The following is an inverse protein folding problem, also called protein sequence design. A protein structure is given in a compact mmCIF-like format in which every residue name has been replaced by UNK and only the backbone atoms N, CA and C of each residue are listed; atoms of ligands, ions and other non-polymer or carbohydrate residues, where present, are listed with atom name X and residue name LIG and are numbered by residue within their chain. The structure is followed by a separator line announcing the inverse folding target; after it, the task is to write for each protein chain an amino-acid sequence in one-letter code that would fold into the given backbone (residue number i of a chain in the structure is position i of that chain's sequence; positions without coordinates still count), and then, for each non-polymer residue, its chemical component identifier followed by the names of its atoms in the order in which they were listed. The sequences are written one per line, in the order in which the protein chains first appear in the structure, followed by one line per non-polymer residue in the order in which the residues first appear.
data_IF_222441396883
#
_entry.id   IF_222441396883
#
_cell.length_a   1.000
_cell.length_b   1.000
_cell.length_c   1.000
_cell.angle_alpha   90.00
_cell.angle_beta   90.00
_cell.angle_gamma   90.00
#
_symmetry.space_group_name_H-M   'P 1'
#
loop_
_entity.id
_entity.type
_entity.pdbx_description
1 polymer ?
#
# COMPACT_ATOMS: atom_id res chain seq x y z
N UNK A 1 24.13 6.75 -24.97
CA UNK A 1 23.71 6.15 -24.43
C UNK A 1 22.67 6.03 -23.27
N UNK A 2 21.45 5.35 -23.52
CA UNK A 2 20.03 5.52 -22.46
C UNK A 2 20.62 4.32 -21.38
N UNK A 3 20.80 4.96 -20.49
CA UNK A 3 21.00 4.44 -19.18
C UNK A 3 19.40 3.75 -18.61
N UNK A 4 19.14 3.10 -19.23
CA UNK A 4 17.67 1.88 -18.40
C UNK A 4 18.23 1.64 -17.48
N UNK A 5 18.13 2.84 -16.48
CA UNK A 5 18.33 2.63 -15.30
C UNK A 5 16.73 1.42 -14.56
N UNK A 6 17.53 -0.13 -14.48
CA UNK A 6 16.53 -0.77 -14.48
C UNK A 6 16.22 -1.11 -12.68
N UNK A 7 15.47 0.26 -12.45
CA UNK A 7 14.92 0.47 -10.90
C UNK A 7 14.05 -0.81 -11.15
N UNK A 8 14.35 -2.10 -10.03
CA UNK A 8 13.70 -3.06 -9.49
C UNK A 8 12.35 -2.54 -9.10
N UNK A 9 11.92 -1.46 -8.72
CA UNK A 9 10.68 -0.92 -8.56
C UNK A 9 9.80 -0.17 -9.60
N UNK A 10 10.67 -0.34 -10.65
CA UNK A 10 9.81 0.42 -11.72
C UNK A 10 8.51 -0.71 -11.64
N UNK A 11 7.37 -0.37 -12.12
CA UNK A 11 6.04 -0.66 -12.06
C UNK A 11 5.49 -1.33 -11.28
N UNK A 12 6.10 -0.85 -9.89
CA UNK A 12 5.59 -1.43 -8.76
C UNK A 12 4.24 -0.96 -8.12
N UNK A 13 3.13 -1.61 -8.57
CA UNK A 13 1.74 -0.72 -8.17
C UNK A 13 1.45 -0.93 -6.65
N UNK A 14 0.71 0.22 -6.28
CA UNK A 14 0.50 0.53 -4.92
C UNK A 14 -0.24 -0.44 -3.82
N UNK A 15 -0.12 -1.35 -4.99
CA UNK A 15 -1.24 -2.51 -4.37
C UNK A 15 -0.46 -3.59 -4.28
N UNK A 16 0.53 -3.95 -4.83
CA UNK A 16 1.89 -4.67 -4.17
C UNK A 16 2.31 -4.04 -3.21
N UNK A 17 2.77 -2.85 -2.89
CA UNK A 17 3.31 -2.19 -1.74
C UNK A 17 2.42 -2.81 -0.56
N UNK A 18 1.10 -2.33 -0.51
CA UNK A 18 0.16 -2.77 0.37
C UNK A 18 -0.06 -4.06 0.67
N UNK A 19 0.36 -4.60 -0.24
CA UNK A 19 0.13 -6.09 -0.09
C UNK A 19 1.65 -6.42 0.71
N UNK A 20 2.26 -6.45 0.55
CA UNK A 20 3.72 -6.49 1.36
C UNK A 20 3.87 -6.00 2.66
N UNK A 21 3.02 -4.54 3.10
CA UNK A 21 2.78 -4.20 4.14
C UNK A 21 1.94 -5.14 5.11
N UNK A 22 0.84 -5.29 4.40
CA UNK A 22 -0.20 -6.53 5.29
C UNK A 22 0.31 -7.50 5.58
N UNK A 23 1.82 -8.14 4.94
CA UNK A 23 1.67 -9.41 5.02
C UNK A 23 3.45 -9.25 6.34
N UNK A 24 3.63 -8.32 6.23
CA UNK A 24 4.33 -7.68 7.24
C UNK A 24 4.29 -7.32 8.73
N UNK A 25 2.88 -6.72 8.51
CA UNK A 25 2.54 -5.98 9.49
C UNK A 25 1.13 -6.33 10.14
N UNK A 26 0.07 -7.27 9.25
CA UNK A 26 -1.21 -6.77 9.72
C UNK A 26 -1.91 -5.78 9.23
N UNK A 27 -3.20 -6.08 9.37
CA UNK A 27 -4.17 -5.11 9.03
C UNK A 27 -4.01 -4.08 10.88
N UNK A 28 -3.91 -5.05 11.87
CA UNK A 28 -3.84 -4.28 12.99
C UNK A 28 -2.62 -3.44 13.13
N UNK A 29 -1.81 -3.63 12.66
CA UNK A 29 -0.12 -3.02 12.60
C UNK A 29 0.08 -1.74 11.83
N UNK A 30 -1.11 -2.04 10.67
CA UNK A 30 -0.92 -0.93 9.75
C UNK A 30 -1.87 0.26 10.15
N UNK A 31 -2.78 -0.11 10.72
CA UNK A 31 -4.32 0.36 11.77
C UNK A 31 -3.56 1.44 12.77
N UNK A 32 -2.20 0.53 13.55
CA UNK A 32 -1.51 1.26 14.80
C UNK A 32 -0.34 2.41 14.00
N UNK A 33 0.14 2.01 12.95
CA UNK A 33 0.96 2.73 12.54
C UNK A 33 0.26 4.02 11.52
N UNK A 34 -0.99 3.65 11.28
CA UNK A 34 -1.24 4.60 10.12
C UNK A 34 -2.82 4.57 10.94
N UNK A 35 -3.37 5.48 11.01
CA UNK A 35 -4.62 5.74 11.86
C UNK A 35 -5.65 6.65 10.55
N UNK A 36 -5.81 4.76 10.09
CA UNK A 36 -6.95 5.30 8.98
C UNK A 36 -8.13 4.16 9.30
N UNK A 37 -9.37 4.59 9.45
CA UNK A 37 -10.76 3.95 9.62
C UNK A 37 -10.72 3.00 8.66
N UNK A 38 -10.50 2.98 7.34
CA UNK A 38 -10.12 1.63 6.90
C UNK A 38 -9.25 0.55 6.97
N UNK A 39 -8.39 0.59 7.81
CA UNK A 39 -7.94 -0.81 8.23
C UNK A 39 -8.24 -1.15 9.22
N UNK A 40 -9.19 -0.47 10.11
CA UNK A 40 -9.43 -1.30 11.47
C UNK A 40 -11.02 -1.61 11.57
N UNK A 41 -11.94 -0.63 10.60
CA UNK A 41 -13.41 -1.26 10.63
C UNK A 41 -13.83 -1.85 9.37
N UNK A 42 -13.20 -1.64 8.46
CA UNK A 42 -13.41 -2.58 6.79
C UNK A 42 -12.16 -2.62 6.04
N UNK A 43 -11.13 -3.81 6.87
CA UNK A 43 -10.28 -4.44 6.29
C UNK A 43 -10.52 -4.83 4.71
N UNK A 44 -9.78 -4.20 3.76
CA UNK A 44 -9.30 -4.75 2.04
C UNK A 44 -8.65 -3.98 1.54
N UNK A 45 -7.95 -4.94 0.63
CA UNK A 45 -6.65 -3.84 -0.34
C UNK A 45 -8.24 -2.88 -1.39
N UNK A 46 -8.81 -3.06 -1.57
CA UNK A 46 -9.48 -2.34 -2.60
C UNK A 46 -9.81 -0.92 -2.21
N UNK A 47 -10.53 -1.27 -0.95
CA UNK A 47 -10.92 -0.08 -0.13
C UNK A 47 -9.60 0.60 0.60
N UNK A 48 -8.80 0.11 0.96
CA UNK A 48 -7.87 1.28 0.99
C UNK A 48 -6.53 1.74 -0.16
N UNK A 49 -7.08 1.01 -0.91
CA UNK A 49 -6.42 1.41 -2.49
C UNK A 49 -7.15 2.78 -2.90
N UNK A 50 -8.23 2.54 -2.91
CA UNK A 50 -9.31 3.53 -3.14
C UNK A 50 -9.03 4.86 -2.28
N UNK A 51 -9.04 4.48 -0.75
CA UNK A 51 -8.85 5.64 0.07
C UNK A 51 -7.34 6.33 -0.44
N UNK A 52 -6.18 5.36 -0.64
CA UNK A 52 -5.28 6.14 -0.63
C UNK A 52 -4.52 6.62 -2.30
N UNK A 53 -5.66 6.02 -3.14
CA UNK A 53 -5.53 7.06 -4.36
C UNK A 53 -6.43 8.21 -4.61
N UNK A 54 -7.18 8.36 -3.06
CA UNK A 54 -8.22 9.83 -3.50
C UNK A 54 -7.51 10.95 -2.60
N UNK A 55 -6.55 10.65 -1.77
CA UNK A 55 -5.94 11.75 -0.66
C UNK A 55 -4.60 11.94 -1.55
N UNK A 56 -4.92 13.24 -2.17
CA UNK A 56 -3.68 13.98 -2.99
C UNK A 56 -2.75 14.16 -2.23
#
# INVERSE_FOLDING_TARGET
MDRTYNDPLHGITLEVILNSLLICYGWEGLAERVKINCFSSNPSIKSSLKFLRKTP
#
